data_IF_654458907625
#
_entry.id   IF_654458907625
#
_cell.length_a   1.000
_cell.length_b   1.000
_cell.length_c   1.000
_cell.angle_alpha   90.00
_cell.angle_beta   90.00
_cell.angle_gamma   90.00
#
_symmetry.space_group_name_H-M   'P 1'
#
loop_
_entity.id
_entity.type
_entity.pdbx_description
1 polymer ?
#
# COMPACT_ATOMS: atom_id res chain seq x y z
N UNK A 1 -14.93 -10.62 -1.33
CA UNK A 1 -13.88 -9.57 -2.33
C UNK A 1 -14.49 -8.61 -2.28
N UNK A 2 -13.64 -7.27 -1.53
CA UNK A 2 -14.05 -6.21 -1.84
C UNK A 2 -14.24 -5.80 -2.79
N UNK A 3 -15.33 -4.33 -3.21
CA UNK A 3 -16.00 -3.83 -3.66
C UNK A 3 -14.87 -2.80 -4.78
N UNK A 4 -13.68 -2.10 -3.21
CA UNK A 4 -13.14 -1.44 -3.39
C UNK A 4 -11.58 -1.84 -2.78
N UNK A 5 -10.69 -1.21 -3.61
CA UNK A 5 -9.09 -1.59 -3.36
C UNK A 5 -8.39 -0.18 -3.28
N UNK A 6 -7.35 -0.30 -2.60
CA UNK A 6 -6.83 0.73 -2.90
C UNK A 6 -4.83 0.11 -3.00
N UNK A 7 -4.34 0.83 -4.21
CA UNK A 7 -3.53 0.30 -4.78
C UNK A 7 -2.17 0.94 -4.78
N UNK A 8 -0.88 0.61 -3.81
CA UNK A 8 0.20 1.33 -3.94
C UNK A 8 1.52 0.75 -4.10
N UNK A 9 1.83 1.90 -5.19
CA UNK A 9 3.03 1.05 -6.13
C UNK A 9 4.05 2.04 -5.32
N UNK A 10 5.11 1.18 -5.11
CA UNK A 10 6.50 1.80 -4.46
C UNK A 10 7.83 0.71 -4.75
N UNK A 11 9.02 2.43 -4.55
CA UNK A 11 9.81 1.77 -4.45
C UNK A 11 11.12 2.25 -3.72
N UNK A 12 11.69 1.07 -3.25
CA UNK A 12 12.95 1.32 -1.55
C UNK A 12 13.76 2.39 -2.14
N UNK A 13 14.21 3.38 -1.08
CA UNK A 13 14.95 4.27 -1.52
C UNK A 13 16.79 3.42 -1.97
N UNK A 14 17.51 4.07 -2.85
CA UNK A 14 18.79 3.18 -3.39
C UNK A 14 19.73 2.48 -2.75
N UNK A 15 19.69 3.14 -1.29
CA UNK A 15 20.70 2.60 -0.45
C UNK A 15 20.01 1.82 0.52
N UNK A 16 18.70 1.43 0.32
CA UNK A 16 18.17 0.60 1.33
C UNK A 16 17.87 -0.64 0.49
N UNK A 17 18.22 -2.10 1.38
CA UNK A 17 18.31 -3.15 0.96
C UNK A 17 17.01 -3.69 0.96
N UNK A 18 16.73 -4.95 0.13
CA UNK A 18 15.08 -4.90 -0.33
C UNK A 18 14.49 -6.13 0.91
N UNK A 19 15.34 -6.34 1.50
CA UNK A 19 14.97 -7.17 2.85
C UNK A 19 14.91 -6.49 3.96
N UNK A 20 15.68 -5.32 3.93
CA UNK A 20 15.13 -3.78 5.35
C UNK A 20 13.79 -3.04 5.08
N UNK A 21 13.79 -3.19 3.51
CA UNK A 21 12.46 -2.48 3.22
C UNK A 21 11.22 -3.27 3.20
N UNK A 22 11.27 -4.51 2.94
CA UNK A 22 9.74 -5.46 2.73
C UNK A 22 9.46 -5.43 4.74
N UNK A 23 10.75 -5.60 5.17
CA UNK A 23 10.56 -6.22 7.08
C UNK A 23 9.51 -5.13 7.15
N UNK A 24 10.61 -3.45 7.09
CA UNK A 24 9.73 -2.25 7.47
C UNK A 24 8.61 -2.22 7.29
N UNK A 25 8.35 -2.90 5.89
CA UNK A 25 6.63 -2.37 5.19
C UNK A 25 5.96 -3.47 5.91
N UNK A 26 6.14 -4.62 5.57
CA UNK A 26 5.30 -5.81 6.45
C UNK A 26 4.80 -5.09 7.60
N UNK A 27 5.60 -4.94 8.49
CA UNK A 27 5.01 -4.11 10.08
C UNK A 27 4.62 -3.21 9.94
N UNK A 28 4.21 -1.81 8.86
CA UNK A 28 4.02 -0.58 8.54
C UNK A 28 2.12 -0.91 8.02
N UNK A 29 2.39 -2.19 7.29
CA UNK A 29 0.59 -2.55 7.06
C UNK A 29 0.12 -3.23 8.44
N UNK A 30 0.48 -3.22 9.34
CA UNK A 30 -0.48 -3.90 10.23
C UNK A 30 -1.02 -2.60 10.86
N UNK A 31 -0.30 -1.39 11.01
CA UNK A 31 -0.40 -0.46 11.35
C UNK A 31 -1.91 0.15 10.60
N UNK A 32 -1.46 0.00 9.05
CA UNK A 32 -2.75 0.74 8.21
C UNK A 32 -4.24 -0.22 8.00
N UNK A 33 -3.78 -1.70 8.39
CA UNK A 33 -4.96 -2.56 8.81
C UNK A 33 -5.71 -2.08 10.03
N UNK A 34 -4.90 -1.81 11.10
CA UNK A 34 -5.72 -0.90 12.06
C UNK A 34 -6.61 0.58 12.02
N UNK A 35 -6.51 1.01 10.84
CA UNK A 35 -7.45 1.94 10.46
C UNK A 35 -8.48 1.40 9.86
N UNK A 36 -9.89 2.56 10.29
CA UNK A 36 -11.29 1.76 9.82
C UNK A 36 -11.26 1.53 8.58
N UNK A 37 -11.69 0.75 7.83
CA UNK A 37 -11.69 0.69 6.46
C UNK A 37 -11.18 0.28 5.60
N UNK A 38 -9.70 -0.30 6.55
CA UNK A 38 -8.71 -0.84 5.94
C UNK A 38 -8.63 -2.26 5.92
N UNK A 39 -9.52 -3.38 5.14
CA UNK A 39 -9.94 -4.71 5.50
C UNK A 39 -8.76 -5.43 5.30
N UNK A 40 -7.70 -5.80 4.23
CA UNK A 40 -6.98 -6.44 3.99
C UNK A 40 -5.99 -5.96 3.11
N UNK A 41 -4.52 -6.67 3.26
CA UNK A 41 -3.59 -6.08 2.27
C UNK A 41 -2.91 -7.45 1.66
N UNK A 42 -2.40 -7.10 0.52
CA UNK A 42 -1.14 -8.35 -0.02
C UNK A 42 -0.53 -7.36 -1.00
N UNK A 43 1.09 -7.63 -0.79
CA UNK A 43 2.20 -7.11 -1.47
C UNK A 43 2.79 -8.23 -2.41
N UNK A 44 3.56 -7.54 -3.67
CA UNK A 44 3.49 -7.86 -4.62
C UNK A 44 4.77 -7.60 -5.06
N UNK A 45 5.66 -8.48 -5.54
CA UNK A 45 6.65 -7.60 -6.67
C UNK A 45 5.90 -7.40 -8.50
N UNK A 46 6.73 -6.67 -8.50
CA UNK A 46 5.95 -6.44 -10.05
C UNK A 46 7.45 -6.44 -11.08
N UNK A 47 6.91 -7.58 -12.13
CA UNK A 47 7.97 -8.17 -13.46
C UNK A 47 7.60 -7.64 -14.60
N UNK A 48 8.04 -6.90 -15.72
CA UNK A 48 7.96 -6.12 -16.45
C UNK A 48 7.52 -7.39 -18.21
N UNK A 49 6.44 -7.63 -18.34
CA UNK A 49 6.54 -9.04 -19.40
C UNK A 49 6.38 -8.35 -20.86
N UNK A 50 5.55 -7.22 -20.84
CA UNK A 50 5.99 -6.28 -22.17
C UNK A 50 6.23 -4.89 -22.10
N UNK A 51 7.27 -4.80 -22.35
CA UNK A 51 7.62 -3.27 -22.14
C UNK A 51 9.11 -2.55 -23.09
N UNK A 52 8.49 -1.84 -24.33
CA UNK A 52 9.54 -1.73 -25.68
C UNK A 52 10.79 -1.08 -24.66
N UNK A 53 10.91 -0.20 -23.55
CA UNK A 53 12.12 0.14 -23.32
C UNK A 53 12.24 -0.86 -22.06
N UNK A 54 12.19 -1.72 -21.56
CA UNK A 54 12.33 -2.55 -20.47
C UNK A 54 12.68 -2.07 -19.25
N UNK A 55 11.33 -0.91 -19.02
CA UNK A 55 11.45 -0.39 -17.47
C UNK A 55 9.94 -0.69 -17.07
N UNK A 56 10.19 -0.92 -15.94
CA UNK A 56 8.83 -0.81 -15.00
C UNK A 56 8.94 0.45 -14.22
N UNK A 57 7.53 0.95 -13.41
CA UNK A 57 7.47 2.36 -12.69
C UNK A 57 7.81 1.67 -11.63
N UNK A 58 7.72 0.81 -11.02
CA UNK A 58 7.71 0.40 -9.73
C UNK A 58 8.22 -0.78 -9.52
N UNK A 59 8.72 -1.32 -8.26
CA UNK A 59 9.46 -2.64 -7.85
C UNK A 59 7.98 -3.48 -6.90
N UNK A 60 7.63 -3.00 -6.21
CA UNK A 60 6.64 -3.43 -5.19
C UNK A 60 4.75 -3.04 -5.67
N UNK A 61 4.22 -3.63 -5.32
CA UNK A 61 2.70 -2.88 -4.96
C UNK A 61 2.22 -4.02 -4.06
N UNK A 62 1.28 -2.92 -3.42
CA UNK A 62 0.72 -3.47 -2.20
C UNK A 62 -0.91 -3.16 -2.75
N UNK A 63 -1.74 -4.03 -2.35
CA UNK A 63 -3.48 -4.40 -2.63
C UNK A 63 -3.88 -4.19 -1.45
N UNK A 64 -4.90 -3.22 -0.79
CA UNK A 64 -5.42 -2.99 0.41
C UNK A 64 -6.55 -3.35 -0.12
N UNK A 65 -7.66 -3.82 -0.07
CA UNK A 65 -9.10 -4.29 0.03
C UNK A 65 -9.62 -3.35 1.01
N UNK A 66 -10.68 -2.53 0.44
CA UNK A 66 -11.24 -1.90 1.78
C UNK A 66 -12.31 -2.06 1.95
N UNK A 67 -13.41 -1.68 2.80
CA UNK A 67 -14.95 -2.37 3.51
C UNK A 67 -15.77 -0.90 3.69
N UNK A 68 -15.33 0.20 2.76
CA UNK A 68 -16.02 1.28 2.68
C UNK A 68 -15.31 2.14 1.46
N UNK A 69 -16.22 3.24 1.17
CA UNK A 69 -15.81 3.94 0.04
C UNK A 69 -14.23 4.18 -0.30
N UNK A 70 -13.32 4.49 -0.87
CA UNK A 70 -11.86 5.00 -1.38
C UNK A 70 -11.47 6.14 -0.37
N UNK A 71 -12.29 6.83 -1.08
CA UNK A 71 -12.39 8.48 -0.52
C UNK A 71 -12.23 8.44 0.96
N UNK A 72 -13.41 7.46 1.62
CA UNK A 72 -13.54 7.30 3.20
C UNK A 72 -12.40 6.86 3.84
N UNK A 73 -12.15 5.83 3.79
CA UNK A 73 -10.88 5.02 3.80
C UNK A 73 -9.24 5.81 3.90
N UNK A 74 -9.47 6.49 2.49
CA UNK A 74 -8.18 7.60 2.35
C UNK A 74 -8.29 8.37 3.70
N UNK A 75 -9.31 9.21 3.75
CA UNK A 75 -9.95 10.10 5.04
C UNK A 75 -10.16 9.37 6.39
N UNK A 76 -9.88 8.46 6.59
CA UNK A 76 -9.27 7.61 8.12
C UNK A 76 -8.04 7.60 8.10
N UNK A 77 -7.67 7.36 6.91
CA UNK A 77 -5.77 6.56 6.85
C UNK A 77 -5.13 8.62 7.59
N UNK A 78 -5.96 9.21 6.74
CA UNK A 78 -4.65 10.81 6.68
C UNK A 78 -5.10 11.00 8.13
N UNK A 79 -6.92 10.89 9.32
CA UNK A 79 -7.02 11.53 10.33
C UNK A 79 -6.28 10.26 11.31
N UNK A 80 -5.33 9.27 10.89
CA UNK A 80 -4.90 8.65 11.99
C UNK A 80 -3.21 9.34 11.86
N UNK A 81 -3.12 9.90 11.00
CA UNK A 81 -1.47 10.43 10.57
C UNK A 81 -0.93 9.46 10.34
N UNK A 82 -0.80 8.57 9.45
CA UNK A 82 -0.46 7.71 8.68
C UNK A 82 -0.07 7.95 7.49
N UNK A 83 1.07 7.41 6.70
CA UNK A 83 1.24 6.90 5.25
C UNK A 83 1.38 8.05 4.29
N UNK A 84 1.02 9.31 4.91
CA UNK A 84 1.42 10.69 4.65
C UNK A 84 3.18 10.81 4.17
N UNK A 85 3.16 10.94 2.90
CA UNK A 85 4.43 11.35 2.88
C UNK A 85 4.99 12.78 3.92
N UNK A 86 5.97 12.54 3.97
CA UNK A 86 6.52 13.76 4.91
C UNK A 86 5.88 14.15 6.40
N UNK A 87 4.98 12.38 6.83
CA UNK A 87 4.59 12.88 8.15
C UNK A 87 5.76 12.28 8.69
N UNK A 88 5.93 12.88 10.13
CA UNK A 88 6.68 11.96 11.43
C UNK A 88 5.91 11.55 12.17
N UNK A 89 6.55 11.04 12.79
CA UNK A 89 6.59 10.12 13.84
C UNK A 89 6.16 10.67 14.96
N UNK A 90 4.93 11.05 15.69
CA UNK A 90 4.57 11.96 16.86
C UNK A 90 5.26 10.88 17.87
N UNK A 91 5.71 11.84 19.29
CA UNK A 91 6.14 10.96 20.38
C UNK A 91 5.35 10.08 21.02
N UNK A 92 3.93 10.45 21.15
CA UNK A 92 2.79 10.17 21.11
C UNK A 92 3.09 8.56 20.30
N UNK A 93 3.06 8.85 19.11
CA UNK A 93 2.79 7.42 18.70
C UNK A 93 4.08 6.00 18.93
N UNK A 94 5.49 6.58 19.04
CA UNK A 94 6.37 5.91 19.56
C UNK A 94 6.18 4.86 21.19
N UNK A 95 5.24 6.17 21.96
CA UNK A 95 4.25 5.88 23.22
C UNK A 95 3.75 4.90 23.15
N UNK A 96 2.48 4.66 21.82
CA UNK A 96 1.73 3.93 21.92
C UNK A 96 2.19 2.90 21.11
N UNK A 97 3.66 2.34 20.77
CA UNK A 97 4.06 1.09 20.27
C UNK A 97 3.50 1.02 19.04
N UNK A 98 3.69 2.00 18.16
CA UNK A 98 3.14 2.51 16.99
C UNK A 98 4.76 2.55 15.84
N UNK A 99 5.09 1.69 14.89
CA UNK A 99 6.66 1.48 14.35
C UNK A 99 6.99 3.18 13.88
N UNK A 100 8.06 3.34 14.40
CA UNK A 100 8.81 4.69 14.21
C UNK A 100 8.90 4.61 12.61
N UNK A 101 8.78 5.96 11.91
CA UNK A 101 9.57 5.96 10.22
C UNK A 101 10.71 5.76 10.47
N UNK A 102 11.15 5.11 9.44
CA UNK A 102 13.16 5.10 9.59
C UNK A 102 13.11 6.22 8.97
N UNK A 103 14.60 6.58 8.91
CA UNK A 103 15.09 7.85 8.16
C UNK A 103 14.43 8.12 6.93
N UNK A 104 15.20 6.88 5.91
CA UNK A 104 15.02 6.97 4.56
C UNK A 104 13.59 7.27 4.25
N UNK A 105 12.48 6.91 4.79
CA UNK A 105 11.06 7.17 4.69
C UNK A 105 10.74 7.90 3.63
N UNK A 106 11.46 8.88 3.65
CA UNK A 106 10.74 10.42 2.55
C UNK A 106 11.52 10.35 1.43
N UNK A 107 12.11 8.98 1.26
CA UNK A 107 12.71 8.51 -0.11
C UNK A 107 12.44 7.48 -0.79
N UNK A 108 11.37 7.08 -0.22
CA UNK A 108 10.55 6.42 -0.93
C UNK A 108 9.89 6.88 -2.13
N UNK A 109 9.91 6.41 -3.29
CA UNK A 109 9.76 6.72 -4.56
C UNK A 109 8.20 5.98 -4.56
N UNK A 110 6.93 6.64 -4.34
CA UNK A 110 5.51 5.69 -4.39
C UNK A 110 4.46 6.58 -5.03
N UNK A 111 3.25 5.63 -5.58
CA UNK A 111 2.14 6.45 -6.21
C UNK A 111 0.86 5.38 -5.62
N UNK A 112 -0.10 6.21 -5.58
CA UNK A 112 -1.21 5.26 -4.94
C UNK A 112 -2.47 5.78 -6.08
N UNK A 113 -3.72 4.70 -5.89
CA UNK A 113 -4.69 4.95 -6.90
C UNK A 113 -5.83 3.80 -6.06
N UNK A 114 -6.67 4.51 -6.31
CA UNK A 114 -8.55 4.11 -5.84
C UNK A 114 -8.91 3.01 -6.78
N UNK A 115 -9.46 2.19 -6.48
CA UNK A 115 -9.86 1.44 -7.76
C UNK A 115 -11.47 0.94 -7.21
N UNK A 116 -12.50 1.29 -8.24
CA UNK A 116 -13.89 0.61 -7.25
C UNK A 116 -13.84 -0.38 -8.35
N UNK A 117 -14.90 -1.60 -8.13
CA UNK A 117 -15.36 -2.76 -8.87
C UNK A 117 -15.87 -1.96 -10.31
N UNK A 118 -15.81 -2.33 -11.29
CA UNK A 118 -17.10 -2.34 -12.67
C UNK A 118 -17.45 -3.79 -12.68
N UNK A 119 -16.89 -4.72 -12.53
CA UNK A 119 -17.76 -5.83 -12.65
C UNK A 119 -17.30 -7.09 -11.69
N UNK A 120 -18.28 -8.03 -11.62
CA UNK A 120 -18.17 -9.13 -10.67
C UNK A 120 -17.14 -9.92 -11.20
N UNK A 121 -16.44 -11.04 -10.01
CA UNK A 121 -15.31 -11.54 -10.73
C UNK A 121 -15.69 -12.33 -12.10
N UNK A 122 -14.91 -12.56 -12.78
CA UNK A 122 -15.49 -13.78 -14.11
C UNK A 122 -14.83 -14.75 -13.87
N UNK A 123 -14.99 -15.50 -14.29
CA UNK A 123 -14.30 -17.03 -14.40
C UNK A 123 -14.46 -17.72 -16.00
N UNK A 124 -14.01 -18.65 -16.60
CA UNK A 124 -14.50 -18.79 -18.07
C UNK A 124 -16.00 -19.37 -17.74
N UNK A 125 -16.56 -18.82 -18.96
CA UNK A 125 -18.04 -19.55 -19.05
C UNK A 125 -18.10 -20.46 -19.29
N UNK A 126 -19.42 -21.21 -18.33
CA UNK A 126 -19.38 -23.01 -18.95
C UNK A 126 -20.43 -23.14 -20.42
N UNK A 127 -19.84 -23.87 -20.81
CA UNK A 127 -20.41 -24.09 -22.40
C UNK A 127 -21.98 -24.85 -22.33
N UNK A 128 -21.91 -25.62 -21.50
CA UNK A 128 -22.90 -27.08 -21.43
C UNK A 128 -24.44 -25.89 -21.11
#
# INVERSE_FOLDING_TARGET
MSKFIHLVFSDPPAHVTDAEYNAWYDAHVQEILAVDGWESATRYTIEAVVDAENTRPYRYLSVYELSCPPDVAVANLTAADMGNAGTYVHKKDVDEGKLPLPDWFTGIHFGSWNCTQVSERMTLIDSD
#
